data_IF_280597270080
#
_entry.id   IF_280597270080
#
_cell.length_a   1.000
_cell.length_b   1.000
_cell.length_c   1.000
_cell.angle_alpha   90.00
_cell.angle_beta   90.00
_cell.angle_gamma   90.00
#
_symmetry.space_group_name_H-M   'P 1'
#
loop_
_entity.id
_entity.type
_entity.pdbx_description
1 polymer ?
#
# COMPACT_ATOMS: atom_id res chain seq x y z
N UNK A 1 0.13 -23.69 -3.58
CA UNK A 1 -1.25 -24.03 -4.43
C UNK A 1 -1.84 -25.47 -4.19
N UNK A 2 -1.90 -25.92 -3.50
CA UNK A 2 -2.74 -27.52 -3.16
C UNK A 2 -2.71 -28.18 -4.54
N UNK A 3 -4.20 -29.04 -5.06
CA UNK A 3 -3.93 -29.52 -6.31
C UNK A 3 -4.37 -28.69 -7.45
N UNK A 4 -3.99 -27.46 -7.82
CA UNK A 4 -4.49 -26.55 -8.94
C UNK A 4 -3.74 -26.55 -10.17
N UNK A 5 -3.89 -26.93 -11.01
CA UNK A 5 -2.76 -27.18 -11.80
C UNK A 5 -2.47 -25.78 -12.52
N UNK A 6 -1.03 -26.01 -12.54
CA UNK A 6 0.00 -24.65 -13.03
C UNK A 6 -0.40 -23.23 -13.95
N UNK A 7 -1.40 -24.12 -14.97
CA UNK A 7 -1.89 -23.37 -15.84
C UNK A 7 -3.36 -22.64 -15.23
N UNK A 8 -3.65 -23.02 -14.01
CA UNK A 8 -4.90 -22.03 -13.55
C UNK A 8 -4.56 -21.77 -12.36
N UNK A 9 -3.31 -21.31 -11.98
CA UNK A 9 -2.84 -20.50 -11.08
C UNK A 9 -2.46 -18.96 -11.68
N UNK A 10 -3.34 -18.14 -11.13
CA UNK A 10 -3.59 -16.58 -11.51
C UNK A 10 -3.03 -15.85 -10.49
N UNK A 11 -2.58 -14.57 -10.70
CA UNK A 11 -2.30 -13.85 -9.63
C UNK A 11 -0.65 -13.48 -10.02
N UNK A 12 -0.20 -13.16 -8.78
CA UNK A 12 1.39 -12.90 -8.28
C UNK A 12 2.00 -11.96 -9.49
N UNK A 13 0.88 -10.51 -9.60
CA UNK A 13 1.42 -9.46 -10.81
C UNK A 13 2.13 -8.69 -9.99
N UNK A 14 2.95 -7.99 -10.36
CA UNK A 14 3.61 -6.60 -9.94
C UNK A 14 3.03 -5.32 -10.13
N UNK A 15 2.68 -4.37 -9.40
CA UNK A 15 2.03 -3.35 -9.80
C UNK A 15 3.48 -2.34 -9.59
N UNK A 16 4.24 -2.00 -8.83
CA UNK A 16 5.44 -1.07 -8.63
C UNK A 16 6.25 -1.89 -8.69
N UNK A 17 7.65 -0.57 -9.27
CA UNK A 17 9.34 -1.62 -9.40
C UNK A 17 9.76 -2.00 -8.23
N UNK A 18 10.57 -2.45 -8.11
CA UNK A 18 11.21 -3.35 -7.38
C UNK A 18 12.63 -2.42 -6.75
N UNK A 19 12.96 -2.53 -6.18
CA UNK A 19 13.99 -2.03 -4.91
C UNK A 19 15.68 -2.82 -5.37
N UNK A 20 16.78 -2.12 -5.87
CA UNK A 20 17.99 -2.72 -5.74
C UNK A 20 19.08 -2.03 -4.89
N UNK A 21 19.52 -2.82 -4.09
CA UNK A 21 20.90 -2.66 -3.23
C UNK A 21 21.99 -3.10 -4.44
N UNK A 22 22.80 -1.59 -4.54
CA UNK A 22 23.58 -2.23 -5.28
C UNK A 22 25.35 -2.67 -4.15
N UNK A 23 25.02 -2.58 -2.82
CA UNK A 23 26.34 -3.43 -1.86
C UNK A 23 25.98 -4.72 -1.95
N UNK A 24 24.65 -5.24 -2.07
CA UNK A 24 24.27 -6.40 -1.88
C UNK A 24 23.96 -7.59 -3.04
N UNK A 25 24.17 -6.35 -4.39
CA UNK A 25 23.63 -6.50 -5.60
C UNK A 25 22.15 -7.88 -5.47
N UNK A 26 21.36 -7.17 -5.15
CA UNK A 26 19.93 -8.15 -4.61
C UNK A 26 18.77 -6.91 -5.32
N UNK A 27 18.07 -7.19 -6.14
CA UNK A 27 16.61 -6.62 -6.43
C UNK A 27 15.54 -7.11 -5.18
N UNK A 28 14.73 -6.66 -4.70
CA UNK A 28 13.68 -6.97 -3.91
C UNK A 28 12.77 -6.41 -4.85
N UNK A 29 11.71 -7.52 -5.34
CA UNK A 29 10.56 -7.39 -6.08
C UNK A 29 9.09 -7.96 -5.29
N UNK A 30 8.09 -7.07 -5.16
CA UNK A 30 7.22 -6.85 -4.75
C UNK A 30 6.39 -8.01 -5.39
N UNK A 31 5.23 -8.93 -4.69
CA UNK A 31 4.14 -9.44 -5.62
C UNK A 31 3.13 -9.75 -4.74
N UNK A 32 2.06 -9.55 -5.74
CA UNK A 32 0.79 -9.15 -5.31
C UNK A 32 -0.20 -10.71 -5.00
N UNK A 33 -1.70 -10.74 -4.59
CA UNK A 33 -2.28 -11.86 -3.76
C UNK A 33 -2.40 -13.07 -5.07
N UNK A 34 -3.34 -13.76 -5.05
CA UNK A 34 -3.69 -15.14 -5.49
C UNK A 34 -4.80 -14.80 -6.18
N UNK A 35 -5.08 -15.22 -7.27
CA UNK A 35 -6.58 -14.72 -8.14
C UNK A 35 -7.04 -16.37 -8.50
N UNK A 36 -8.62 -15.97 -8.26
CA UNK A 36 -9.55 -15.34 -8.12
C UNK A 36 -9.04 -14.88 -6.67
N UNK A 37 -9.40 -13.99 -5.82
CA UNK A 37 -9.29 -13.25 -4.59
C UNK A 37 -9.46 -14.09 -3.98
N UNK A 38 -10.62 -14.72 -3.68
CA UNK A 38 -11.20 -15.56 -2.42
C UNK A 38 -10.58 -16.67 -2.34
N UNK A 39 -9.92 -17.29 -1.74
CA UNK A 39 -9.67 -18.82 -1.56
C UNK A 39 -10.78 -19.99 -2.02
N UNK A 40 -11.63 -19.98 -1.38
CA UNK A 40 -12.90 -20.70 -1.91
C UNK A 40 -12.86 -20.47 -3.10
N UNK A 41 -13.31 -19.20 -4.13
CA UNK A 41 -13.58 -19.49 -5.69
C UNK A 41 -11.78 -20.54 -6.40
N UNK A 42 -10.95 -20.68 -5.76
CA UNK A 42 -10.01 -21.13 -5.95
C UNK A 42 -9.95 -22.33 -6.12
N UNK A 43 -11.19 -22.97 -4.96
CA UNK A 43 -10.75 -24.27 -4.45
C UNK A 43 -9.77 -24.64 -3.33
N UNK A 44 -9.39 -23.72 -2.79
CA UNK A 44 -8.07 -23.51 -1.77
C UNK A 44 -8.85 -22.99 -0.16
N UNK A 45 -8.15 -22.95 0.14
CA UNK A 45 -8.45 -22.18 1.79
C UNK A 45 -7.30 -20.73 2.25
N UNK A 46 -7.30 -20.28 3.17
CA UNK A 46 -6.43 -19.51 3.70
C UNK A 46 -5.18 -20.02 4.28
N UNK A 47 -5.21 -21.61 4.86
CA UNK A 47 -3.69 -22.21 4.82
C UNK A 47 -3.31 -22.59 3.54
N UNK A 48 -3.59 -22.52 2.58
CA UNK A 48 -2.83 -22.88 1.61
C UNK A 48 -2.28 -21.51 1.07
N UNK A 49 -1.17 -21.44 0.44
CA UNK A 49 0.12 -20.28 1.12
C UNK A 49 0.00 -19.65 -0.32
N UNK A 50 0.00 -20.31 -1.45
CA UNK A 50 -0.32 -19.87 -2.74
C UNK A 50 0.82 -19.04 -2.83
N UNK A 51 1.94 -20.11 -3.17
CA UNK A 51 3.39 -19.51 -3.20
C UNK A 51 3.69 -18.91 -4.86
N UNK A 52 4.52 -17.96 -4.84
CA UNK A 52 5.19 -17.05 -4.16
C UNK A 52 3.83 -14.98 -4.17
N UNK A 53 2.76 -15.62 -4.12
CA UNK A 53 1.75 -15.04 -3.61
C UNK A 53 2.09 -14.06 -2.21
N UNK A 54 1.61 -12.61 -2.19
CA UNK A 54 1.69 -11.35 -1.21
C UNK A 54 3.40 -11.76 -0.04
N UNK A 55 4.05 -11.59 -1.24
CA UNK A 55 5.72 -11.73 -0.85
C UNK A 55 6.09 -10.71 -1.17
N UNK A 56 7.66 -10.26 -0.45
CA UNK A 56 8.68 -9.87 -1.18
C UNK A 56 9.49 -10.61 -1.63
N UNK A 57 10.25 -11.19 -2.75
CA UNK A 57 11.71 -11.69 -3.47
C UNK A 57 13.17 -11.07 -3.32
N UNK A 58 13.81 -11.82 -2.79
CA UNK A 58 15.38 -11.27 -3.37
C UNK A 58 15.66 -11.65 -4.26
N UNK A 59 16.13 -11.51 -5.14
CA UNK A 59 16.71 -11.55 -6.76
C UNK A 59 17.91 -11.50 -6.57
N UNK A 60 19.00 -12.60 -7.27
CA UNK A 60 20.36 -12.09 -7.92
C UNK A 60 20.09 -11.41 -9.67
N UNK A 61 20.42 -10.40 -9.66
CA UNK A 61 20.31 -9.34 -10.72
C UNK A 61 21.06 -10.18 -11.75
N UNK A 62 21.46 -11.53 -11.49
CA UNK A 62 22.63 -11.68 -12.92
C UNK A 62 21.67 -12.83 -13.47
N UNK A 63 20.76 -13.91 -12.80
CA UNK A 63 20.08 -14.84 -13.28
C UNK A 63 18.67 -15.27 -13.12
N UNK A 64 17.91 -14.04 -11.62
CA UNK A 64 17.33 -13.72 -11.49
C UNK A 64 16.91 -14.90 -10.25
N UNK A 65 17.45 -15.68 -9.68
CA UNK A 65 17.44 -16.70 -8.45
C UNK A 65 17.05 -15.90 -7.56
N UNK A 66 16.44 -16.82 -6.88
CA UNK A 66 15.27 -16.19 -5.59
C UNK A 66 16.18 -16.85 -4.60
N UNK A 67 17.30 -15.66 -3.94
CA UNK A 67 18.21 -15.97 -2.72
C UNK A 67 16.95 -16.00 -1.32
N UNK A 68 16.45 -15.25 -1.40
CA UNK A 68 15.64 -15.12 -0.22
C UNK A 68 13.84 -14.83 -0.40
N UNK A 69 13.35 -15.28 0.35
CA UNK A 69 11.70 -14.80 0.24
C UNK A 69 10.80 -14.67 1.33
N UNK A 70 10.26 -13.34 2.03
CA UNK A 70 9.14 -13.42 2.81
C UNK A 70 7.88 -13.22 2.05
N UNK A 71 6.46 -14.14 2.91
CA UNK A 71 5.32 -14.00 2.41
C UNK A 71 4.79 -13.42 3.37
N UNK A 72 4.73 -12.08 3.46
CA UNK A 72 3.81 -11.16 4.50
C UNK A 72 2.29 -11.94 4.96
N UNK A 73 1.41 -12.33 3.73
CA UNK A 73 -0.10 -12.89 4.13
C UNK A 73 -0.09 -14.15 3.12
N UNK A 74 0.01 -15.23 3.64
CA UNK A 74 -0.20 -17.00 3.05
C UNK A 74 -1.47 -16.83 2.69
N UNK A 75 -2.05 -17.09 1.85
CA UNK A 75 -3.16 -17.52 1.91
C UNK A 75 -4.42 -16.79 1.27
N UNK A 76 -4.03 -15.59 0.78
CA UNK A 76 -4.72 -13.79 1.09
C UNK A 76 -5.82 -14.06 0.53
N UNK A 77 -7.05 -13.37 0.98
CA UNK A 77 -8.30 -13.90 1.18
C UNK A 77 -9.54 -13.01 0.26
N UNK A 78 -8.82 -11.60 0.67
CA UNK A 78 -9.80 -10.77 0.39
C UNK A 78 -9.27 -9.48 -0.56
N UNK A 79 -8.33 -9.65 -1.21
CA UNK A 79 -7.64 -8.48 -2.49
C UNK A 79 -6.71 -7.39 -1.72
N UNK A 80 -6.73 -8.07 -0.61
CA UNK A 80 -5.13 -7.02 -0.05
C UNK A 80 -3.94 -7.17 -0.20
N UNK A 81 -3.36 -6.55 -1.74
CA UNK A 81 -2.02 -6.76 -1.83
C UNK A 81 -1.12 -6.44 -0.93
N UNK A 82 0.38 -7.09 -1.01
CA UNK A 82 1.49 -7.13 0.01
C UNK A 82 2.22 -6.09 -1.35
N UNK A 83 2.37 -5.98 -2.69
CA UNK A 83 2.83 -5.75 -3.74
C UNK A 83 3.66 -4.26 -3.83
N UNK A 84 3.84 -3.39 -3.23
CA UNK A 84 4.20 -2.36 -2.93
C UNK A 84 5.48 -1.81 -3.23
N UNK A 85 5.76 -0.79 -2.74
CA UNK A 85 7.64 -0.03 -2.87
C UNK A 85 8.22 -1.00 -1.71
N UNK A 86 9.31 -1.40 -1.81
CA UNK A 86 10.19 -1.65 -0.97
C UNK A 86 11.74 -0.29 -0.40
N UNK A 87 11.63 -0.30 0.78
CA UNK A 87 11.93 0.83 1.16
C UNK A 87 13.69 0.50 1.84
N UNK A 88 14.48 0.63 0.91
CA UNK A 88 15.94 0.26 1.42
C UNK A 88 16.41 1.71 2.89
N UNK A 89 16.62 1.46 4.33
CA UNK A 89 17.13 1.89 5.41
C UNK A 89 17.68 1.50 6.37
N UNK A 90 19.23 1.68 6.35
CA UNK A 90 19.85 1.53 7.88
C UNK A 90 19.10 1.81 8.94
N UNK A 91 18.46 0.78 10.18
CA UNK A 91 18.36 0.83 10.59
C UNK A 91 18.60 -0.07 11.74
N UNK A 92 19.04 0.56 13.43
CA UNK A 92 19.23 0.07 14.61
C UNK A 92 20.39 -0.82 14.45
N UNK A 93 21.57 -0.29 13.61
CA UNK A 93 22.68 -1.46 13.24
C UNK A 93 22.18 -2.68 12.00
N UNK A 94 21.58 -2.76 11.64
CA UNK A 94 20.82 -3.46 9.98
C UNK A 94 20.69 -2.80 9.27
N UNK A 95 20.91 -3.60 7.99
CA UNK A 95 20.77 -3.45 6.80
C UNK A 95 19.02 -3.41 6.54
N UNK A 96 18.25 -2.45 6.96
CA UNK A 96 16.71 -2.85 6.96
C UNK A 96 16.11 -2.64 5.58
N UNK A 97 14.89 -3.47 4.87
CA UNK A 97 13.81 -3.14 4.13
C UNK A 97 12.34 -2.83 5.10
N UNK A 98 11.60 -1.65 4.24
CA UNK A 98 10.28 -1.71 5.02
C UNK A 98 9.12 -1.75 3.75
N UNK A 99 8.15 -2.30 4.05
CA UNK A 99 7.03 -2.68 2.84
C UNK A 99 6.04 -2.39 3.50
N UNK A 100 4.87 -1.78 3.05
CA UNK A 100 3.77 -1.64 3.62
C UNK A 100 2.83 -2.20 2.33
N UNK A 101 1.04 -2.35 2.77
CA UNK A 101 0.19 -3.37 1.97
C UNK A 101 -1.03 -2.83 2.13
N UNK A 102 -1.91 -3.55 1.25
CA UNK A 102 -3.47 -2.85 1.74
C UNK A 102 -4.03 -3.35 3.35
N UNK A 103 -3.31 -4.41 4.00
CA UNK A 103 -3.68 -4.53 5.47
C UNK A 103 -3.44 -3.48 5.95
N UNK A 104 -2.35 -2.26 5.53
CA UNK A 104 -2.10 -1.11 6.63
C UNK A 104 -0.74 -2.07 7.34
N UNK A 105 -0.46 -2.80 6.99
CA UNK A 105 0.90 -3.18 8.25
C UNK A 105 1.95 -3.19 7.72
N UNK A 106 3.01 -2.15 8.11
CA UNK A 106 4.41 -1.85 8.04
C UNK A 106 4.98 -3.06 8.60
N UNK A 107 5.86 -3.64 7.36
CA UNK A 107 6.76 -4.44 7.78
C UNK A 107 8.28 -4.02 7.94
N UNK A 108 8.71 -4.72 8.80
CA UNK A 108 10.32 -4.54 9.07
C UNK A 108 10.91 -5.41 8.63
N UNK A 109 12.24 -5.45 7.74
CA UNK A 109 12.75 -7.17 7.82
C UNK A 109 14.60 -6.87 7.53
N UNK A 110 14.92 -8.24 7.90
CA UNK A 110 16.50 -7.64 7.39
C UNK A 110 16.54 -7.79 5.67
N UNK A 111 17.19 -6.81 5.11
CA UNK A 111 17.03 -7.36 3.71
C UNK A 111 18.52 -8.38 3.26
N UNK A 112 19.27 -8.68 3.98
CA UNK A 112 20.35 -9.03 3.90
C UNK A 112 19.20 -10.60 3.96
N UNK A 113 18.84 -11.08 5.08
CA UNK A 113 18.48 -12.52 5.00
C UNK A 113 16.79 -12.81 4.85
N UNK A 114 16.41 -11.65 5.19
CA UNK A 114 14.79 -11.82 4.47
C UNK A 114 14.12 -11.98 6.12
N UNK A 115 14.82 -11.96 7.42
CA UNK A 115 14.62 -11.98 8.43
C UNK A 115 13.62 -11.42 9.00
N UNK A 116 12.40 -11.16 9.69
CA UNK A 116 11.27 -10.26 10.46
C UNK A 116 11.99 -9.27 11.12
N UNK A 117 11.71 -8.52 11.73
CA UNK A 117 12.57 -7.32 12.55
C UNK A 117 11.18 -6.82 13.16
N UNK A 118 10.45 -6.77 12.47
CA UNK A 118 9.28 -6.09 13.22
C UNK A 118 8.12 -5.24 12.68
N UNK A 119 6.84 -5.12 13.05
CA UNK A 119 6.10 -4.43 12.31
C UNK A 119 5.14 -3.47 13.20
N UNK A 120 4.58 -2.80 12.47
CA UNK A 120 3.30 -1.84 13.36
C UNK A 120 2.03 -1.90 12.26
N UNK A 121 1.20 -1.20 12.88
CA UNK A 121 -0.74 -1.52 11.98
C UNK A 121 -1.07 0.30 12.16
N UNK A 122 -0.76 0.47 10.52
CA UNK A 122 -0.85 2.13 10.68
C UNK A 122 -2.20 2.30 10.43
N UNK A 123 -3.14 1.82 10.18
CA UNK A 123 -4.88 1.55 10.45
C UNK A 123 -5.71 0.54 11.29
N UNK A 124 -6.36 1.10 11.20
CA UNK A 124 -7.49 -0.28 12.23
C UNK A 124 -7.73 -1.27 11.00
N UNK A 125 -7.07 -2.37 11.67
CA UNK A 125 -6.89 -3.77 10.63
C UNK A 125 -8.26 -4.76 11.79
N UNK A 126 -8.81 -6.02 10.89
CA UNK A 126 -9.69 -6.46 11.57
C UNK A 126 -9.75 -7.94 10.90
N UNK A 127 -8.41 -7.71 9.87
CA UNK A 127 -8.51 -9.22 8.91
C UNK A 127 -7.48 -10.43 10.25
N UNK A 128 -6.65 -10.15 10.52
CA UNK A 128 -6.05 -10.95 11.51
C UNK A 128 -6.59 -10.87 13.01
N UNK A 129 -6.94 -12.03 13.66
CA UNK A 129 -6.70 -12.18 15.56
C UNK A 129 -5.49 -11.97 15.75
N UNK A 130 -4.49 -12.07 15.42
CA UNK A 130 -3.00 -12.19 15.51
C UNK A 130 -2.05 -12.27 14.64
N UNK A 131 -1.23 -11.10 15.33
CA UNK A 131 0.59 -11.18 14.37
C UNK A 131 1.50 -11.58 15.38
N UNK A 132 1.84 -12.66 15.12
CA UNK A 132 3.04 -13.26 16.18
C UNK A 132 4.48 -12.01 16.10
N UNK A 133 4.94 -11.16 17.05
CA UNK A 133 5.60 -10.06 17.67
C UNK A 133 7.27 -10.77 17.27
N UNK A 134 6.98 -11.59 17.28
CA UNK A 134 8.75 -12.47 17.08
C UNK A 134 8.83 -13.24 15.48
N UNK A 135 8.10 -13.21 15.17
CA UNK A 135 8.05 -14.10 13.43
C UNK A 135 7.25 -13.45 12.70
N UNK A 136 6.04 -12.67 12.73
CA UNK A 136 5.22 -11.83 12.18
C UNK A 136 4.36 -12.79 11.14
N UNK A 137 4.22 -13.90 11.84
CA UNK A 137 3.01 -14.83 11.10
C UNK A 137 1.61 -14.85 11.62
N UNK A 138 1.00 -14.38 10.61
CA UNK A 138 -0.46 -13.76 11.19
C UNK A 138 -1.14 -15.13 11.23
N UNK A 139 -2.37 -14.89 11.84
CA UNK A 139 -3.79 -15.64 12.28
C UNK A 139 -4.77 -15.16 11.85
N UNK A 140 -5.59 -15.69 10.54
CA UNK A 140 -6.58 -15.05 10.57
C UNK A 140 -7.77 -15.08 11.18
N UNK A 141 -8.78 -14.23 11.44
CA UNK A 141 -10.02 -14.59 11.87
C UNK A 141 -10.80 -15.21 11.44
N UNK A 142 -11.39 -15.81 12.52
CA UNK A 142 -11.95 -17.24 12.16
C UNK A 142 -13.19 -17.32 10.91
N UNK A 143 -14.20 -16.73 11.41
CA UNK A 143 -14.59 -16.24 10.21
C UNK A 143 -14.54 -15.99 8.42
N UNK A 144 -13.60 -15.36 8.80
CA UNK A 144 -12.43 -15.48 7.38
C UNK A 144 -11.79 -16.81 6.69
N UNK A 145 -11.63 -17.51 7.63
CA UNK A 145 -10.62 -19.01 7.23
C UNK A 145 -11.91 -19.83 6.64
N UNK A 146 -13.07 -19.85 7.28
CA UNK A 146 -14.09 -20.56 7.11
C UNK A 146 -15.01 -20.22 5.73
N UNK A 147 -15.30 -19.11 5.42
CA UNK A 147 -15.66 -18.57 4.45
C UNK A 147 -15.40 -19.15 3.01
N UNK A 148 -16.75 -19.84 2.85
CA UNK A 148 -16.76 -20.43 1.43
C UNK A 148 -17.71 -19.53 0.28
N UNK A 149 -18.16 -20.25 -0.65
CA UNK A 149 -18.62 -19.41 -1.89
C UNK A 149 -20.28 -18.66 -1.61
N UNK A 150 -20.17 -17.47 -1.76
CA UNK A 150 -21.14 -16.99 -1.10
C UNK A 150 -21.20 -16.38 0.53
N UNK A 151 -20.22 -16.58 1.42
CA UNK A 151 -19.85 -16.54 2.70
C UNK A 151 -20.02 -14.87 2.39
N UNK A 152 -20.45 -13.68 3.17
CA UNK A 152 -20.09 -12.51 3.49
C UNK A 152 -19.31 -12.02 4.82
N UNK A 153 -18.15 -11.44 4.10
CA UNK A 153 -17.05 -11.38 5.73
C UNK A 153 -16.71 -9.62 5.70
N UNK A 154 -17.33 -9.02 6.85
CA UNK A 154 -16.88 -7.74 6.76
C UNK A 154 -15.43 -7.65 7.22
N UNK A 155 -14.61 -6.75 6.74
CA UNK A 155 -13.21 -6.70 7.30
C UNK A 155 -12.70 -5.01 7.05
N UNK A 156 -11.90 -4.86 7.90
CA UNK A 156 -11.01 -3.10 7.14
C UNK A 156 -9.43 -3.52 7.48
N UNK A 157 -8.79 -3.16 6.61
CA UNK A 157 -8.97 -2.01 5.78
C UNK A 157 -9.67 -2.71 4.56
N UNK A 158 -10.52 -1.77 3.60
CA UNK A 158 -11.05 -2.43 2.24
C UNK A 158 -9.81 -2.76 1.61
N UNK A 159 -10.67 -3.06 -0.20
CA UNK A 159 -9.47 -2.65 -1.37
C UNK A 159 -8.83 -1.71 -1.58
N UNK A 160 -9.44 -0.47 -1.35
CA UNK A 160 -8.61 1.01 -1.23
C UNK A 160 -7.38 0.63 -0.68
N UNK A 161 -7.13 -0.11 0.25
CA UNK A 161 -6.42 -0.14 1.21
C UNK A 161 -5.97 0.05 2.79
N UNK A 162 -5.44 0.11 3.50
CA UNK A 162 -4.58 1.09 4.30
C UNK A 162 -3.66 1.53 3.77
N UNK A 163 -2.37 1.03 3.17
CA UNK A 163 -1.55 1.61 2.25
C UNK A 163 -2.38 1.13 0.49
N UNK A 164 -1.64 1.44 -0.54
CA UNK A 164 -1.71 1.49 -2.23
C UNK A 164 -0.50 2.04 -3.00
N UNK A 165 -1.06 1.95 -4.29
CA UNK A 165 0.50 2.42 -4.91
C UNK A 165 0.66 3.57 -4.61
N UNK A 166 0.00 4.74 -4.11
CA UNK A 166 0.26 5.71 -3.84
C UNK A 166 1.92 5.71 -2.55
N UNK A 167 3.24 5.91 -3.48
CA UNK A 167 4.11 5.37 -2.37
C UNK A 167 4.57 6.18 -1.07
N UNK A 168 5.40 5.82 -0.30
CA UNK A 168 5.79 6.17 0.72
C UNK A 168 7.25 7.34 0.55
N UNK A 169 7.25 7.89 1.44
CA UNK A 169 8.74 8.32 1.64
C UNK A 169 9.51 8.48 2.75
N UNK A 170 10.96 8.17 2.72
CA UNK A 170 11.82 8.74 3.55
C UNK A 170 12.45 9.95 3.94
N UNK A 171 12.46 10.22 5.02
CA UNK A 171 12.90 11.66 5.70
C UNK A 171 14.07 11.41 6.59
N UNK A 172 15.54 11.30 6.21
CA UNK A 172 16.65 11.03 6.69
C UNK A 172 17.06 11.73 7.73
N UNK A 173 16.05 13.28 7.48
CA UNK A 173 16.59 14.12 9.27
C UNK A 173 15.26 13.76 10.29
N UNK A 174 13.92 13.56 9.53
CA UNK A 174 13.11 12.93 10.90
C UNK A 174 13.51 11.53 11.31
N UNK A 175 14.12 10.29 10.78
CA UNK A 175 14.14 9.07 10.59
C UNK A 175 13.46 8.82 10.29
N UNK A 176 12.19 9.13 9.68
CA UNK A 176 10.75 8.54 9.41
C UNK A 176 10.14 8.14 8.13
N UNK A 177 9.31 7.67 8.12
CA UNK A 177 8.66 7.01 6.62
C UNK A 177 7.31 7.82 6.96
N UNK A 178 6.76 8.88 5.70
CA UNK A 178 6.12 9.23 5.69
C UNK A 178 4.59 8.60 4.82
N UNK A 179 3.70 8.21 5.77
CA UNK A 179 2.78 6.62 4.16
C UNK A 179 1.65 7.74 4.12
N UNK A 180 1.08 7.79 3.00
CA UNK A 180 0.00 7.95 2.54
C UNK A 180 -0.99 6.66 2.90
N UNK A 181 -2.10 6.82 3.94
CA UNK A 181 -2.67 5.48 3.72
C UNK A 181 -4.36 6.19 3.83
N UNK A 182 -5.29 5.28 3.86
CA UNK A 182 -6.51 4.93 3.38
C UNK A 182 -7.46 4.25 4.50
N UNK A 183 -8.59 4.69 5.18
CA UNK A 183 -9.41 4.39 5.67
C UNK A 183 -10.91 3.86 5.59
N UNK A 184 -10.84 2.56 4.96
CA UNK A 184 -12.20 1.90 4.67
C UNK A 184 -12.64 1.03 5.06
N UNK A 185 -13.44 0.30 4.79
CA UNK A 185 -13.76 -1.09 5.28
C UNK A 185 -14.56 -1.69 3.77
N UNK A 186 -14.86 -3.28 3.81
CA UNK A 186 -15.13 -3.92 2.94
C UNK A 186 -16.08 -4.98 3.62
N UNK A 187 -17.38 -5.18 2.64
CA UNK A 187 -17.69 -6.90 2.61
C UNK A 187 -17.68 -7.62 1.78
N UNK A 188 -17.30 -8.37 1.45
CA UNK A 188 -16.91 -9.40 0.20
C UNK A 188 -17.34 -10.99 0.48
N UNK A 189 -18.18 -11.13 -0.77
CA UNK A 189 -17.91 -12.97 -0.82
C UNK A 189 -17.81 -13.34 -1.78
N UNK A 190 -17.03 -14.86 -2.07
CA UNK A 190 -16.59 -15.47 -3.32
C UNK A 190 -17.88 -15.88 -3.82
N UNK A 191 -17.33 -16.01 -5.09
CA UNK A 191 -18.53 -16.31 -6.54
C UNK A 191 -17.53 -17.81 -6.55
N UNK A 192 -18.96 -18.51 -7.46
CA UNK A 192 -18.38 -19.42 -8.36
C UNK A 192 -17.73 -19.05 -9.82
N UNK A 193 -16.46 -19.44 -10.00
CA UNK A 193 -15.39 -19.59 -11.07
C UNK A 193 -15.20 -20.69 -11.70
N UNK A 194 -15.19 -20.60 -13.29
CA UNK A 194 -14.74 -21.85 -14.44
C UNK A 194 -13.41 -21.14 -14.14
N UNK A 195 -12.54 -21.78 -13.41
CA UNK A 195 -11.07 -22.24 -13.75
C UNK A 195 -10.43 -22.99 -14.77
N UNK A 196 -10.38 -21.93 -15.90
CA UNK A 196 -9.99 -22.14 -17.33
C UNK A 196 -8.72 -20.78 -17.56
N UNK A 197 -7.75 -21.25 -18.15
CA UNK A 197 -6.65 -20.67 -18.24
C UNK A 197 -6.68 -19.57 -18.77
N UNK A 198 -6.17 -18.13 -18.11
CA UNK A 198 -6.14 -16.67 -19.02
C UNK A 198 -6.93 -16.38 -17.49
N UNK A 199 -8.01 -17.39 -16.93
CA UNK A 199 -8.64 -16.80 -15.68
C UNK A 199 -8.57 -16.05 -14.92
N UNK A 200 -8.20 -15.69 -14.94
CA UNK A 200 -7.67 -14.41 -13.32
C UNK A 200 -9.18 -13.40 -13.44
N UNK A 201 -9.25 -12.82 -12.17
CA UNK A 201 -9.84 -11.59 -11.53
C UNK A 201 -10.43 -11.47 -10.66
N UNK A 202 -11.37 -10.95 -10.59
CA UNK A 202 -12.15 -10.69 -8.94
C UNK A 202 -13.09 -11.51 -8.29
N UNK A 203 -13.72 -11.94 -9.46
CA UNK A 203 -14.77 -12.95 -8.82
C UNK A 203 -14.97 -12.81 -7.44
N UNK A 204 -15.66 -11.63 -6.83
CA UNK A 204 -15.98 -11.47 -5.86
C UNK A 204 -16.86 -10.49 -5.66
N UNK A 205 -18.48 -10.89 -4.67
CA UNK A 205 -18.99 -9.01 -4.54
C UNK A 205 -18.68 -8.56 -3.76
N UNK A 206 -18.96 -6.78 -3.61
CA UNK A 206 -18.21 -6.50 -2.77
C UNK A 206 -18.97 -5.27 -2.33
N UNK A 207 -18.74 -4.61 -1.15
CA UNK A 207 -19.67 -3.34 -0.66
C UNK A 207 -18.58 -2.52 0.60
N UNK A 208 -18.66 -1.30 -0.03
CA UNK A 208 -17.39 -0.21 0.96
C UNK A 208 -18.26 0.21 1.66
N UNK A 209 -17.83 0.55 3.04
CA UNK A 209 -18.09 1.58 3.92
C UNK A 209 -17.09 2.20 4.59
N UNK A 210 -17.34 3.37 5.31
CA UNK A 210 -16.70 3.76 6.22
C UNK A 210 -15.62 3.11 7.49
N UNK A 211 -14.63 3.56 7.85
CA UNK A 211 -13.88 2.58 8.90
C UNK A 211 -14.67 3.47 10.23
N UNK A 212 -14.99 2.21 10.85
CA UNK A 212 -15.47 2.90 12.50
C UNK A 212 -14.18 3.69 12.94
N UNK A 213 -14.73 4.72 13.94
CA UNK A 213 -14.13 5.32 14.56
C UNK A 213 -13.44 6.66 13.90
N UNK A 214 -13.27 6.31 12.60
CA UNK A 214 -13.26 7.54 12.12
C UNK A 214 -13.60 9.11 11.55
N UNK A 215 -14.43 9.25 12.10
CA UNK A 215 -15.53 10.31 11.81
C UNK A 215 -15.72 10.42 10.31
N UNK A 216 -15.82 9.78 9.55
CA UNK A 216 -15.79 9.64 7.95
C UNK A 216 -14.37 10.26 7.70
N UNK A 217 -13.57 10.30 8.26
CA UNK A 217 -12.03 10.98 7.36
C UNK A 217 -11.31 9.40 6.86
N UNK A 218 -11.45 9.37 5.41
CA UNK A 218 -10.66 8.47 4.53
C UNK A 218 -9.32 8.57 3.95
N UNK A 219 -9.11 9.65 4.25
CA UNK A 219 -7.26 10.21 4.02
C UNK A 219 -6.79 9.98 5.70
N UNK A 220 -5.60 9.23 5.73
CA UNK A 220 -4.48 9.66 7.05
C UNK A 220 -3.21 9.56 6.46
N UNK A 221 -2.60 10.46 6.42
CA UNK A 221 -1.08 10.68 6.38
C UNK A 221 -0.24 10.44 7.81
N UNK A 222 0.76 9.74 8.16
CA UNK A 222 1.40 9.30 9.33
C UNK A 222 3.14 9.27 8.81
N UNK A 223 3.85 9.74 9.47
CA UNK A 223 5.36 9.58 10.34
C UNK A 223 5.43 8.35 11.25
N UNK A 224 6.06 7.42 10.48
CA UNK A 224 6.16 6.38 11.80
C UNK A 224 8.51 6.60 11.87
N UNK A 225 8.66 6.38 13.20
CA UNK A 225 10.08 6.14 12.85
C UNK A 225 10.52 4.46 13.15
N UNK A 226 11.22 4.98 11.81
CA UNK A 226 12.35 3.44 11.32
C UNK A 226 12.83 2.80 12.18
N UNK A 227 13.12 3.26 12.97
CA UNK A 227 13.59 2.25 14.03
C UNK A 227 13.16 1.92 14.91
N UNK A 228 11.91 2.43 16.02
CA UNK A 228 11.17 2.21 16.84
C UNK A 228 9.90 1.93 16.00
N UNK A 229 9.35 1.97 15.31
CA UNK A 229 8.01 1.45 14.47
C UNK A 229 7.22 2.22 15.30
N UNK A 230 7.03 3.17 16.11
CA UNK A 230 6.18 4.30 16.59
C UNK A 230 5.94 5.69 15.92
N UNK A 231 4.72 5.93 15.85
CA UNK A 231 3.55 6.77 15.21
C UNK A 231 4.48 8.29 15.94
N UNK A 232 5.61 9.01 15.37
CA UNK A 232 5.45 10.47 15.29
C UNK A 232 4.36 11.54 15.20
N UNK A 233 3.86 11.13 14.56
CA UNK A 233 2.19 12.40 14.17
C UNK A 233 1.53 11.69 12.95
N UNK A 234 0.47 12.23 13.15
CA UNK A 234 -0.31 11.92 12.28
C UNK A 234 -1.79 12.44 11.62
N UNK A 235 -1.83 12.99 10.62
CA UNK A 235 -3.01 13.82 10.36
C UNK A 235 -4.24 12.79 9.21
N UNK A 236 -5.24 13.55 9.82
CA UNK A 236 -6.39 12.68 9.12
C UNK A 236 -7.33 13.98 8.32
N UNK A 237 -7.87 13.25 7.31
CA UNK A 237 -8.81 14.37 6.93
C UNK A 237 -9.88 13.61 6.21
N UNK A 238 -11.01 13.75 5.37
CA UNK A 238 -12.19 13.48 4.81
C UNK A 238 -11.72 13.38 3.65
N UNK A 239 -10.52 13.89 2.74
CA UNK A 239 -10.46 13.54 1.64
C UNK A 239 -9.36 12.48 1.43
N UNK A 240 -9.25 11.07 0.57
CA UNK A 240 -8.10 10.03 0.20
C UNK A 240 -6.92 10.86 0.16
N UNK A 241 -5.65 10.49 0.05
CA UNK A 241 -4.55 10.92 -0.13
C UNK A 241 -4.27 10.27 -1.71
N UNK A 242 -4.12 11.12 -3.12
CA UNK A 242 -3.93 10.23 -4.06
C UNK A 242 -2.83 10.32 -4.41
N UNK A 243 -1.52 10.79 -4.32
CA UNK A 243 -0.09 10.89 -4.55
C UNK A 243 0.86 10.22 -3.65
N UNK A 244 1.88 9.40 -4.16
CA UNK A 244 2.85 9.17 -3.28
C UNK A 244 3.41 10.83 -2.64
N UNK A 245 4.20 10.35 -1.73
CA UNK A 245 4.89 11.17 -0.56
C UNK A 245 6.02 11.57 -1.35
N UNK A 246 6.43 12.82 -1.33
CA UNK A 246 7.82 13.29 -1.80
C UNK A 246 8.53 14.14 -0.75
N UNK A 247 9.16 14.35 0.06
CA UNK A 247 10.34 14.37 0.69
C UNK A 247 11.40 15.31 0.14
N UNK A 248 11.64 16.25 0.75
CA UNK A 248 13.05 16.78 0.41
C UNK A 248 13.84 16.88 1.42
N UNK A 249 15.03 17.64 1.32
CA UNK A 249 16.41 17.89 2.11
C UNK A 249 15.79 19.56 2.91
N UNK A 250 15.32 20.58 2.71
CA UNK A 250 14.34 20.98 3.33
C UNK A 250 13.43 21.06 4.17
N UNK A 251 13.23 19.83 4.71
CA UNK A 251 12.25 19.26 5.46
C UNK A 251 10.55 19.66 5.47
N UNK A 252 10.71 19.25 3.80
CA UNK A 252 9.15 19.43 3.47
C UNK A 252 8.49 18.10 3.09
N UNK A 253 7.25 17.87 3.32
CA UNK A 253 6.51 16.69 2.26
C UNK A 253 5.37 17.42 1.74
N UNK A 254 5.65 17.00 0.54
CA UNK A 254 4.47 17.10 -0.74
C UNK A 254 3.89 16.15 -1.15
N UNK A 255 2.37 16.14 -1.12
CA UNK A 255 1.35 15.12 -0.82
C UNK A 255 -0.08 15.83 -1.51
N UNK A 256 -1.01 15.46 -2.35
CA UNK A 256 -1.51 15.27 -2.90
C UNK A 256 -2.96 14.45 -2.58
N UNK A 257 -4.21 15.12 -2.86
CA UNK A 257 -5.40 14.40 -2.63
C UNK A 257 -6.79 15.03 -3.47
N UNK A 258 -7.75 13.65 -3.13
CA UNK A 258 -9.17 13.78 -4.53
C UNK A 258 -9.65 14.73 -4.29
N UNK A 259 -9.99 15.72 -3.01
CA UNK A 259 -10.54 17.12 -3.16
C UNK A 259 -10.29 18.04 -4.08
N UNK A 260 -8.47 17.67 -4.94
CA UNK A 260 -7.43 18.75 -5.11
C UNK A 260 -6.57 19.18 -4.82
N UNK A 261 -6.10 19.06 -3.38
CA UNK A 261 -5.07 19.99 -2.41
C UNK A 261 -4.16 18.76 -3.23
N UNK A 262 -3.25 19.88 -3.43
CA UNK A 262 -1.60 20.25 -3.10
C UNK A 262 -1.11 20.80 -2.15
N UNK A 263 -0.45 20.11 -1.31
CA UNK A 263 0.13 20.69 -0.18
C UNK A 263 2.01 20.38 0.02
N UNK A 264 2.77 21.32 0.85
CA UNK A 264 3.63 21.38 1.39
C UNK A 264 3.50 21.09 2.84
N UNK A 265 3.76 19.91 3.36
CA UNK A 265 3.57 19.39 5.16
C UNK A 265 5.32 19.17 5.69
N UNK A 266 5.30 20.29 7.21
CA UNK A 266 6.79 19.96 7.51
C UNK A 266 6.35 18.66 8.04
N UNK A 267 8.10 18.16 7.93
CA UNK A 267 7.69 16.58 8.02
C UNK A 267 8.13 15.91 9.17
N UNK A 268 8.75 17.13 10.01
CA UNK A 268 8.42 16.78 11.70
C UNK A 268 7.11 16.78 12.63
N UNK A 269 6.24 17.49 11.78
CA UNK A 269 5.08 17.59 12.62
C UNK A 269 3.76 17.16 11.88
N UNK A 270 3.67 17.29 10.29
CA UNK A 270 2.67 16.99 9.80
C UNK A 270 1.82 18.47 9.55
N UNK A 271 2.54 19.27 9.93
CA UNK A 271 1.81 20.95 9.83
C UNK A 271 1.69 20.87 8.43
N UNK A 272 0.17 21.72 8.00
CA UNK A 272 0.40 22.17 6.79
C UNK A 272 1.03 23.44 6.23
N UNK A 273 2.22 23.67 5.86
CA UNK A 273 2.66 25.24 5.88
C UNK A 273 2.39 25.99 4.29
N UNK A 274 2.02 25.30 3.64
CA UNK A 274 1.62 25.90 1.87
C UNK A 274 0.26 24.72 1.23
N UNK A 275 -0.83 25.34 0.82
CA UNK A 275 -1.47 24.25 0.22
C UNK A 275 -2.24 25.01 -1.13
N UNK A 276 -2.40 24.39 -2.17
CA UNK A 276 -2.94 24.82 -3.53
C UNK A 276 -4.68 23.77 -3.96
N UNK A 277 -5.35 24.77 -4.39
CA UNK A 277 -6.34 23.91 -4.90
C UNK A 277 -6.50 23.85 -6.69
N UNK A 278 -6.06 22.60 -7.21
CA UNK A 278 -5.86 22.42 -8.65
C UNK A 278 -6.52 22.36 -9.41
N UNK A 279 -7.28 21.57 -10.51
CA UNK A 279 -8.52 21.24 -11.58
C UNK A 279 -9.28 20.00 -11.10
N UNK A 280 -8.54 18.88 -10.87
CA UNK A 280 -9.06 17.86 -10.65
C UNK A 280 -8.35 17.22 -9.79
N UNK A 281 -8.39 15.69 -9.17
CA UNK A 281 -7.67 15.03 -8.29
C UNK A 281 -6.33 14.93 -8.71
N UNK A 282 -5.61 15.40 -7.42
CA UNK A 282 -4.02 15.28 -7.23
C UNK A 282 -3.61 13.76 -7.20
N UNK A 283 -2.89 13.29 -8.75
CA UNK A 283 -2.50 12.06 -8.20
C UNK A 283 -1.36 11.91 -9.08
N UNK A 284 -0.80 11.01 -8.76
CA UNK A 284 0.43 10.06 -9.05
C UNK A 284 1.94 10.06 -8.42
N UNK A 285 2.96 10.45 -8.77
CA UNK A 285 4.25 10.92 -8.18
C UNK A 285 4.83 12.19 -8.26
N UNK A 286 4.60 13.04 -7.51
CA UNK A 286 5.44 14.20 -7.41
C UNK A 286 6.74 13.69 -7.85
N UNK A 287 7.81 15.00 -8.35
CA UNK A 287 8.91 15.22 -8.27
C UNK A 287 9.53 16.32 -8.16
N UNK A 288 10.84 16.44 -7.61
CA UNK A 288 11.62 17.65 -7.29
C UNK A 288 12.74 17.52 -8.25
N UNK A 289 13.35 18.73 -8.86
CA UNK A 289 14.38 19.07 -9.83
C UNK A 289 14.96 20.30 -9.89
N UNK A 290 16.08 20.48 -10.16
CA UNK A 290 16.78 21.96 -10.32
C UNK A 290 16.90 22.49 -11.56
N UNK A 291 17.06 23.69 -11.86
CA UNK A 291 17.05 24.52 -13.02
C UNK A 291 17.78 25.87 -12.69
N UNK A 292 18.60 26.38 -13.13
CA UNK A 292 19.54 27.39 -13.15
C UNK A 292 19.71 27.88 -11.61
N UNK A 293 19.97 26.83 -10.70
CA UNK A 293 20.08 27.36 -9.13
C UNK A 293 18.43 26.89 -8.51
N UNK A 294 17.75 27.44 -8.84
CA UNK A 294 16.11 27.11 -8.49
C UNK A 294 15.48 25.89 -8.31
N UNK A 295 14.67 25.59 -7.23
CA UNK A 295 14.11 24.08 -7.00
C UNK A 295 12.77 24.16 -7.78
N UNK A 296 12.06 23.41 -8.57
CA UNK A 296 10.57 23.18 -8.63
C UNK A 296 9.97 21.59 -8.48
N UNK A 297 8.81 21.77 -7.97
CA UNK A 297 8.31 20.57 -7.63
C UNK A 297 6.92 20.71 -8.95
N UNK A 298 7.34 19.81 -9.52
CA UNK A 298 6.31 19.00 -10.55
C UNK A 298 4.66 17.59 -9.84
N UNK A 299 3.70 18.00 -10.63
CA UNK A 299 2.76 16.97 -9.89
C UNK A 299 1.96 16.83 -10.98
N UNK A 300 0.84 15.77 -11.61
CA UNK A 300 0.32 15.67 -12.40
C UNK A 300 -1.22 15.58 -11.69
N UNK A 301 -2.68 15.98 -11.96
CA UNK A 301 -3.84 15.64 -11.79
C UNK A 301 -4.59 14.81 -13.23
N UNK A 302 -5.43 13.80 -12.34
CA UNK A 302 -5.81 12.69 -13.02
C UNK A 302 -7.15 12.73 -12.83
N UNK A 303 -7.70 11.44 -13.59
CA UNK A 303 -9.21 10.89 -13.01
C UNK A 303 -8.78 8.99 -13.22
N UNK A 304 -7.23 8.56 -13.29
CA UNK A 304 -7.29 7.16 -13.12
C UNK A 304 -7.33 6.41 -11.51
N UNK A 305 -6.79 5.54 -11.33
CA UNK A 305 -6.45 4.80 -10.19
C UNK A 305 -7.18 3.91 -9.27
N UNK A 306 -8.17 3.20 -10.29
CA UNK A 306 -8.77 2.02 -9.62
C UNK A 306 -9.51 1.97 -8.15
N UNK A 307 -9.07 0.72 -7.50
CA UNK A 307 -9.84 0.90 -5.95
C UNK A 307 -9.94 2.19 -5.35
N UNK A 308 -8.28 2.84 -5.32
CA UNK A 308 -7.99 4.03 -4.38
C UNK A 308 -8.78 4.87 -4.93
N UNK A 309 -9.12 4.88 -6.13
CA UNK A 309 -9.67 6.57 -6.41
C UNK A 309 -11.31 6.18 -5.98
N UNK A 310 -11.85 5.06 -6.87
CA UNK A 310 -13.48 4.90 -6.95
C UNK A 310 -14.26 4.87 -5.56
N UNK A 311 -13.20 4.07 -4.66
CA UNK A 311 -13.77 3.87 -3.07
C UNK A 311 -13.99 5.13 -2.65
N UNK A 312 -12.39 6.26 -2.17
CA UNK A 312 -13.14 7.86 -1.91
C UNK A 312 -14.47 8.06 -2.65
N UNK A 313 -14.27 7.97 -4.10
CA UNK A 313 -15.49 8.30 -4.87
C UNK A 313 -16.72 8.41 -4.22
N UNK A 314 -17.21 6.44 -3.56
CA UNK A 314 -18.06 6.08 -3.51
C UNK A 314 -18.70 7.15 -2.11
N UNK A 315 -17.59 6.72 -0.72
CA UNK A 315 -17.59 7.17 0.63
C UNK A 315 -17.91 8.43 0.45
N UNK A 316 -16.90 9.33 -0.29
CA UNK A 316 -16.98 10.93 0.01
C UNK A 316 -17.86 11.59 -0.74
N UNK A 317 -19.57 11.70 -1.31
CA UNK A 317 -20.15 12.15 -1.93
C UNK A 317 -20.35 13.77 -1.91
N UNK A 318 -20.06 13.95 -0.44
CA UNK A 318 -19.63 15.27 -0.51
C UNK A 318 -18.53 16.27 -1.01
N UNK A 319 -17.16 15.39 -1.56
CA UNK A 319 -16.49 16.32 -2.35
C UNK A 319 -17.03 15.98 -3.62
N UNK A 320 -16.47 17.12 -4.43
CA UNK A 320 -16.70 17.48 -5.74
C UNK A 320 -15.33 16.58 -6.70
N UNK A 321 -16.26 15.25 -7.48
CA UNK A 321 -15.35 15.06 -8.37
C UNK A 321 -15.16 15.34 -9.83
N UNK A 322 -14.52 16.43 -10.44
CA UNK A 322 -14.48 16.95 -11.69
C UNK A 322 -13.75 15.15 -12.58
N UNK A 323 -14.81 15.50 -13.52
CA UNK A 323 -14.47 14.46 -14.51
C UNK A 323 -13.17 14.80 -15.49
N UNK A 324 -13.22 16.21 -16.23
CA UNK A 324 -12.18 17.02 -16.57
C UNK A 324 -11.03 17.10 -15.78
N UNK A 325 -9.64 18.16 -16.64
CA UNK A 325 -8.70 18.79 -15.80
C UNK A 325 -7.44 17.93 -15.45
N UNK A 326 -7.06 16.86 -16.34
CA UNK A 326 -5.41 16.59 -16.81
C UNK A 326 -4.69 17.41 -16.93
N UNK A 327 -3.80 17.91 -16.04
CA UNK A 327 -2.70 18.26 -16.30
C UNK A 327 -1.49 18.13 -15.18
N UNK A 328 -0.40 18.86 -15.78
CA UNK A 328 0.94 18.89 -14.90
C UNK A 328 1.26 20.30 -14.65
N UNK A 329 1.16 20.14 -13.30
CA UNK A 329 1.29 21.63 -12.63
C UNK A 329 3.04 21.80 -12.65
N UNK A 330 3.62 22.72 -12.48
CA UNK A 330 4.81 23.09 -12.25
C UNK A 330 4.84 24.02 -10.80
N UNK A 331 5.31 24.26 -9.83
CA UNK A 331 6.00 25.46 -8.85
C UNK A 331 7.29 25.50 -8.38
N UNK A 332 7.90 26.58 -8.27
CA UNK A 332 9.32 26.64 -8.24
C UNK A 332 9.08 27.32 -7.19
N UNK A 333 9.90 26.73 -6.02
CA UNK A 333 10.61 27.24 -4.81
C UNK A 333 10.86 28.39 -4.98
N UNK A 334 10.22 29.64 -4.07
CA UNK A 334 11.14 30.82 -4.13
C UNK A 334 11.89 30.62 -2.15
N UNK A 335 12.87 31.71 -2.11
CA UNK A 335 13.43 31.14 -1.44
C UNK A 335 12.60 32.60 -0.35
#
# INVERSE_FOLDING_TARGET
>A
WGDLPLALRGGGDSWIPGSYDANLNLIYWPVAQAKPWVPASRGLTVYDPALYTNSTLALDPGDGSIQWYRQHVPGEALDLDEAFEQVLINSGGRQALYTIGKHGILWKLDRVSGEFLGYTETVYQNVFDRIDPKTGIVTYRQDIADAGIGDWVSVCPSTAGGHNWHAMAYSPESRALIIPLSQSCLEIAGREVALVEGSGGSQADRKWFEMPGTDGNLGKLTAIDVDTLEEHWSVEQRAAYMTAVLTTGGRLAFVGDVDRYFRALDVDTGSVLWETRLGTSVQGFPVTYGVDGDQYISVSTGLGGGSPRRVPQLLTPDIQHPDTGNALYVFRLTP
#
